data_IF_917718836326
#
_entry.id   IF_917718836326
#
_cell.length_a   1.000
_cell.length_b   1.000
_cell.length_c   1.000
_cell.angle_alpha   90.00
_cell.angle_beta   90.00
_cell.angle_gamma   90.00
#
_symmetry.space_group_name_H-M   'P 1'
#
loop_
_entity.id
_entity.type
_entity.pdbx_description
1 polymer ?
#
# COMPACT_ATOMS: atom_id res chain seq x y z
N UNK A 1 8.60 2.98 -16.05
CA UNK A 1 9.39 2.10 -17.10
C UNK A 1 9.81 0.61 -16.13
N UNK A 2 9.41 -0.46 -16.02
CA UNK A 2 10.11 -1.72 -15.51
C UNK A 2 10.80 -2.27 -16.36
N UNK A 3 12.25 -2.39 -15.71
CA UNK A 3 13.48 -3.47 -16.43
C UNK A 3 13.06 -4.57 -16.66
N UNK A 4 12.91 -5.79 -17.45
CA UNK A 4 12.51 -6.52 -17.56
C UNK A 4 13.96 -7.79 -17.27
N UNK A 5 14.30 -7.98 -16.53
CA UNK A 5 16.12 -8.56 -15.70
C UNK A 5 15.44 -10.15 -16.83
N UNK A 6 14.91 -10.53 -17.38
CA UNK A 6 14.85 -11.87 -17.70
C UNK A 6 15.21 -11.66 -19.15
N UNK A 7 15.22 -10.53 -20.10
CA UNK A 7 15.18 -10.42 -21.62
C UNK A 7 17.07 -10.27 -22.02
N UNK A 8 17.95 -10.30 -21.05
CA UNK A 8 19.06 -10.51 -20.95
C UNK A 8 19.69 -11.37 -21.54
N UNK A 9 19.28 -12.20 -22.19
CA UNK A 9 20.00 -13.90 -22.73
C UNK A 9 18.80 -13.17 -24.79
N UNK A 10 17.92 -12.04 -24.84
CA UNK A 10 17.68 -12.01 -25.92
C UNK A 10 18.41 -11.17 -26.69
N UNK A 11 19.23 -11.43 -28.24
CA UNK A 11 19.33 -10.54 -29.21
C UNK A 11 18.09 -8.98 -29.08
N UNK A 12 18.73 -7.49 -28.84
CA UNK A 12 17.96 -6.36 -28.70
C UNK A 12 16.58 -6.81 -27.76
N UNK A 13 16.38 -7.78 -26.57
CA UNK A 13 15.50 -7.65 -25.82
C UNK A 13 13.83 -7.10 -26.32
N UNK A 14 13.76 -8.20 -27.70
CA UNK A 14 12.40 -8.11 -27.81
C UNK A 14 11.49 -9.18 -27.17
N UNK A 15 10.16 -8.85 -27.88
CA UNK A 15 8.62 -8.65 -26.63
C UNK A 15 8.52 -9.63 -25.32
N UNK A 16 8.58 -8.86 -24.51
CA UNK A 16 8.50 -10.09 -22.98
C UNK A 16 7.18 -10.95 -23.15
N UNK A 17 7.65 -11.92 -23.01
CA UNK A 17 6.72 -13.20 -23.41
C UNK A 17 6.39 -14.13 -21.87
N UNK A 18 6.13 -12.92 -20.97
CA UNK A 18 5.76 -13.37 -19.21
C UNK A 18 4.41 -14.21 -19.69
N UNK A 19 4.11 -15.49 -19.41
CA UNK A 19 3.26 -16.36 -19.10
C UNK A 19 2.81 -16.41 -18.15
N UNK A 20 1.26 -16.37 -17.92
CA UNK A 20 0.68 -16.43 -16.71
C UNK A 20 1.37 -17.71 -16.03
N UNK A 21 1.48 -18.95 -16.57
CA UNK A 21 1.85 -19.77 -15.71
C UNK A 21 3.14 -19.52 -15.34
N UNK A 22 4.20 -18.97 -15.96
CA UNK A 22 5.26 -18.36 -15.82
C UNK A 22 5.21 -17.80 -14.35
N UNK A 23 4.45 -16.52 -14.52
CA UNK A 23 4.21 -15.87 -13.16
C UNK A 23 3.95 -16.45 -11.99
N UNK A 24 2.83 -17.48 -12.47
CA UNK A 24 2.92 -18.30 -11.25
C UNK A 24 3.47 -19.16 -10.60
N UNK A 25 4.66 -19.83 -11.21
CA UNK A 25 5.96 -20.61 -11.22
C UNK A 25 6.67 -19.55 -10.02
N UNK A 26 6.94 -18.28 -10.20
CA UNK A 26 8.04 -17.42 -10.06
C UNK A 26 7.76 -17.11 -8.73
N UNK A 27 6.30 -16.41 -8.89
CA UNK A 27 5.69 -16.59 -7.36
C UNK A 27 5.51 -17.51 -6.51
N UNK A 28 5.57 -18.26 -6.91
CA UNK A 28 4.83 -19.84 -5.80
C UNK A 28 6.62 -19.58 -5.20
N UNK A 29 7.41 -19.65 -5.63
CA UNK A 29 8.91 -19.47 -5.59
C UNK A 29 9.77 -18.23 -4.41
N UNK A 30 8.48 -17.21 -4.16
CA UNK A 30 9.18 -16.24 -3.48
C UNK A 30 8.35 -16.62 -2.21
N UNK A 31 9.52 -15.79 -1.01
CA UNK A 31 9.28 -15.85 0.60
C UNK A 31 7.64 -15.39 0.70
N UNK A 32 6.95 -16.13 1.80
CA UNK A 32 5.48 -15.74 1.90
C UNK A 32 5.31 -14.48 2.59
N UNK A 33 6.28 -14.39 3.59
CA UNK A 33 6.08 -13.45 4.87
C UNK A 33 7.05 -12.09 4.23
N UNK A 34 7.80 -12.18 3.61
CA UNK A 34 8.81 -11.15 3.35
C UNK A 34 9.10 -10.45 1.59
N UNK A 35 8.76 -11.44 0.86
CA UNK A 35 8.09 -10.98 -0.57
C UNK A 35 7.42 -9.44 -0.27
N UNK A 36 7.85 -8.69 -1.73
CA UNK A 36 6.40 -7.63 -1.83
C UNK A 36 5.29 -8.14 -2.23
N UNK A 37 5.52 -9.04 -3.22
CA UNK A 37 3.77 -9.97 -3.58
C UNK A 37 3.13 -10.35 -2.45
N UNK A 38 3.83 -11.39 -1.76
CA UNK A 38 2.73 -11.88 -0.60
C UNK A 38 2.62 -10.78 0.22
N UNK A 39 3.56 -9.84 0.43
CA UNK A 39 3.00 -9.23 1.84
C UNK A 39 1.92 -8.18 1.60
N UNK A 40 1.50 -7.54 0.12
CA UNK A 40 0.85 -6.80 -0.38
C UNK A 40 -0.40 -7.69 -0.98
N UNK A 41 -0.68 -9.46 -0.91
CA UNK A 41 -1.19 -9.75 -1.05
C UNK A 41 -2.43 -10.45 0.20
N UNK A 42 -1.63 -10.36 1.28
CA UNK A 42 -2.03 -10.83 2.87
C UNK A 42 -2.19 -9.93 3.94
N UNK A 43 -1.89 -7.99 2.90
CA UNK A 43 -2.01 -7.23 3.98
C UNK A 43 -1.09 -7.43 5.22
N UNK A 44 0.43 -7.97 5.30
CA UNK A 44 1.70 -8.22 6.19
C UNK A 44 2.13 -7.09 5.87
N UNK A 45 3.36 -7.02 6.94
CA UNK A 45 4.19 -5.97 6.86
C UNK A 45 5.47 -6.96 6.12
N UNK A 46 6.67 -6.23 5.54
CA UNK A 46 7.61 -7.10 4.51
C UNK A 46 8.56 -6.82 5.30
N UNK A 47 9.00 -5.95 6.30
CA UNK A 47 9.95 -6.17 7.23
C UNK A 47 9.36 -6.67 8.57
N UNK A 48 10.43 -7.97 9.40
CA UNK A 48 9.93 -8.16 10.29
C UNK A 48 10.42 -6.94 11.60
N UNK A 49 9.80 -7.28 13.00
CA UNK A 49 10.03 -6.43 13.90
C UNK A 49 11.41 -6.08 14.25
N UNK A 50 12.27 -7.17 13.99
CA UNK A 50 13.95 -6.75 13.94
C UNK A 50 14.21 -6.11 12.88
N UNK A 51 13.72 -6.31 11.51
CA UNK A 51 14.33 -5.18 11.19
C UNK A 51 13.51 -3.77 10.75
N UNK A 52 12.46 -3.72 11.58
CA UNK A 52 11.90 -2.31 11.89
C UNK A 52 12.87 -1.49 12.54
N UNK A 53 13.37 -2.83 13.92
CA UNK A 53 14.29 -2.26 15.09
C UNK A 53 14.91 -1.75 14.17
N UNK A 54 16.15 -2.66 13.74
CA UNK A 54 17.49 -1.88 13.16
C UNK A 54 17.00 -0.67 11.90
N UNK A 55 16.10 -0.75 11.14
CA UNK A 55 15.90 0.43 10.11
C UNK A 55 15.83 2.02 10.86
N UNK A 56 15.01 1.83 12.62
CA UNK A 56 14.78 2.67 13.80
C UNK A 56 16.29 2.55 14.09
N UNK A 57 17.09 1.80 14.67
CA UNK A 57 18.28 2.60 15.24
C UNK A 57 19.05 3.23 13.90
N UNK A 58 19.03 2.59 12.89
CA UNK A 58 20.05 3.04 11.84
C UNK A 58 19.68 4.54 11.37
N UNK A 59 17.98 4.79 11.67
CA UNK A 59 17.23 5.96 11.09
C UNK A 59 17.78 7.38 12.08
N UNK A 60 17.48 6.74 13.49
CA UNK A 60 18.03 7.56 14.52
C UNK A 60 19.53 8.03 14.66
N UNK A 61 20.24 7.11 14.43
CA UNK A 61 21.49 7.24 14.18
C UNK A 61 22.15 8.34 13.08
N UNK A 62 21.55 8.06 11.93
CA UNK A 62 21.85 9.08 10.69
C UNK A 62 20.91 10.75 10.67
N UNK A 63 19.68 10.60 11.03
CA UNK A 63 18.84 11.40 11.12
C UNK A 63 18.60 11.84 12.42
N UNK A 64 18.33 11.47 13.43
CA UNK A 64 17.57 11.69 14.86
C UNK A 64 16.02 11.39 14.67
N UNK A 65 15.48 10.80 13.56
CA UNK A 65 14.23 10.66 13.44
C UNK A 65 13.84 9.47 13.21
N UNK A 66 12.64 8.87 13.27
CA UNK A 66 12.13 7.46 12.99
C UNK A 66 12.34 7.22 11.82
N UNK A 67 12.46 6.13 11.07
CA UNK A 67 12.31 5.66 10.35
C UNK A 67 11.10 5.58 9.03
N UNK A 68 10.77 5.93 8.38
CA UNK A 68 9.71 6.48 7.19
C UNK A 68 9.01 5.44 7.11
N UNK A 69 9.67 3.76 6.98
CA UNK A 69 8.64 2.49 7.01
C UNK A 69 8.29 2.29 8.36
N UNK A 70 8.69 2.57 9.31
CA UNK A 70 8.28 1.67 10.54
C UNK A 70 6.83 2.85 10.73
N UNK A 71 6.38 3.82 9.99
CA UNK A 71 5.17 4.36 10.28
C UNK A 71 4.77 4.46 9.35
N UNK A 72 4.76 3.97 8.05
CA UNK A 72 3.98 4.21 6.89
C UNK A 72 3.02 3.42 6.41
N UNK A 73 3.05 2.41 7.34
CA UNK A 73 1.82 1.71 7.35
C UNK A 73 0.40 1.81 8.34
N UNK A 74 0.98 2.27 9.77
CA UNK A 74 0.17 2.88 10.47
C UNK A 74 -0.30 4.30 9.95
N UNK A 75 0.59 5.45 10.00
CA UNK A 75 -0.12 6.06 9.13
C UNK A 75 -0.85 6.50 7.68
N UNK A 76 -0.87 4.80 6.78
CA UNK A 76 -2.10 4.69 5.85
C UNK A 76 -2.98 4.44 6.46
N UNK A 77 -2.96 3.46 7.56
CA UNK A 77 -4.55 3.05 8.30
C UNK A 77 -4.87 4.36 8.96
N UNK A 78 -4.21 5.27 9.29
CA UNK A 78 -4.71 6.44 10.07
C UNK A 78 -5.68 7.09 9.20
N UNK A 79 -4.65 7.21 8.05
CA UNK A 79 -5.32 8.41 7.17
C UNK A 79 -6.49 7.76 6.11
N UNK A 80 -6.65 6.42 5.94
CA UNK A 80 -7.57 5.94 5.69
C UNK A 80 -8.87 5.98 6.41
N UNK A 81 -8.41 6.12 7.86
CA UNK A 81 -9.50 5.85 9.00
C UNK A 81 -9.79 7.79 9.38
N UNK A 82 -9.12 8.27 9.00
CA UNK A 82 -9.40 10.06 8.85
C UNK A 82 -10.37 9.90 7.58
N UNK A 83 -10.14 9.82 6.48
CA UNK A 83 -10.79 9.99 4.95
C UNK A 83 -12.48 9.20 5.08
N UNK A 84 -12.59 8.03 5.95
CA UNK A 84 -13.68 7.57 6.21
C UNK A 84 -14.97 7.74 6.87
N UNK A 85 -13.64 8.61 8.27
CA UNK A 85 -14.84 9.78 8.82
C UNK A 85 -15.51 10.88 8.40
N UNK A 86 -14.36 11.22 7.80
CA UNK A 86 -14.97 12.45 7.38
C UNK A 86 -15.74 12.28 5.56
N UNK A 87 -15.76 11.12 5.25
CA UNK A 87 -17.22 10.86 4.45
C UNK A 87 -18.13 10.48 4.58
N UNK A 88 -18.08 9.94 6.43
CA UNK A 88 -19.65 9.70 6.91
C UNK A 88 -19.88 11.19 7.34
N UNK A 89 -19.03 11.89 7.88
CA UNK A 89 -19.55 13.46 8.32
C UNK A 89 -20.59 14.13 7.01
N UNK A 90 -19.83 14.07 5.87
CA UNK A 90 -20.56 14.96 4.57
C UNK A 90 -21.69 13.69 4.33
N UNK A 91 -22.05 12.45 4.45
CA UNK A 91 -22.72 11.72 4.32
C UNK A 91 -24.19 12.29 4.70
N UNK A 92 -23.79 12.57 6.49
CA UNK A 92 -25.03 12.64 7.53
C UNK A 92 -25.45 14.26 7.03
N UNK A 93 -24.56 14.97 7.10
CA UNK A 93 -24.21 16.47 6.95
C UNK A 93 -25.55 16.50 5.56
N UNK A 94 -25.30 15.99 4.58
CA UNK A 94 -26.07 16.26 3.52
C UNK A 94 -26.95 15.84 3.49
N UNK A 95 -27.72 14.59 3.91
CA UNK A 95 -28.68 13.80 4.65
C UNK A 95 -29.24 15.36 5.29
N UNK A 96 -29.49 15.59 6.26
CA UNK A 96 -29.82 16.65 7.46
C UNK A 96 -30.29 17.79 6.43
N UNK A 97 -29.28 18.25 5.85
CA UNK A 97 -29.76 19.33 4.95
C UNK A 97 -30.81 19.24 3.67
N UNK A 98 -30.69 17.95 3.33
CA UNK A 98 -31.99 17.55 2.49
C UNK A 98 -33.28 17.14 3.49
N UNK A 99 -33.32 17.01 4.18
CA UNK A 99 -34.58 17.10 5.20
C UNK A 99 -35.00 18.41 5.62
N UNK A 100 -34.28 18.90 6.53
CA UNK A 100 -34.40 20.72 6.64
C UNK A 100 -35.21 21.45 5.47
N UNK A 101 -34.35 21.16 4.20
CA UNK A 101 -34.70 21.75 2.96
C UNK A 101 -36.53 21.42 2.67
N UNK A 102 -36.66 19.75 2.40
CA UNK A 102 -38.03 19.57 2.60
C UNK A 102 -38.89 20.13 3.52
N UNK A 103 -38.58 19.99 5.33
CA UNK A 103 -39.11 20.99 6.15
C UNK A 103 -39.59 21.98 6.10
N UNK A 104 -38.51 22.47 5.54
CA UNK A 104 -38.98 24.41 5.13
C UNK A 104 -39.78 24.68 3.93
N UNK A 105 -40.21 23.84 2.88
CA UNK A 105 -40.91 23.61 2.11
C UNK A 105 -40.34 24.83 0.53
N UNK A 106 -38.86 24.36 0.87
CA UNK A 106 -38.04 25.01 -0.16
C UNK A 106 -38.39 24.33 -1.43
N UNK A 107 -38.72 23.85 -2.35
CA UNK A 107 -39.19 23.20 -3.45
C UNK A 107 -37.93 24.48 -4.47
#
# INVERSE_FOLDING_TARGET
MGIDYRDFWRPKGGDSRLTLRRLLVLVDGLDRTRSRFWSEILDIDRLSIEGYILADIFAAITSGERHPMATMREGARKQKALEERKERYFRIKAERERKLALAKGIT
#
